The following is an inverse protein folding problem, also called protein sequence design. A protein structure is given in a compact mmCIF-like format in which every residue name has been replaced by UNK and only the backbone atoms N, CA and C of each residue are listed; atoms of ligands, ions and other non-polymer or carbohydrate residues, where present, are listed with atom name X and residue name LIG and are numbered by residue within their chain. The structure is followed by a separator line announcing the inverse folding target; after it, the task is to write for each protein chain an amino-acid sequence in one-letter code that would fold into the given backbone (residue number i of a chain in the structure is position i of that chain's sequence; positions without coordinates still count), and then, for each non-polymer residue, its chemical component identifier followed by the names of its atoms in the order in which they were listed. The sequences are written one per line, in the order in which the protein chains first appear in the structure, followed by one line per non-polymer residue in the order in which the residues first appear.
data_IF_589387516648
#
_entry.id   IF_589387516648
#
_cell.length_a   1.000
_cell.length_b   1.000
_cell.length_c   1.000
_cell.angle_alpha   90.00
_cell.angle_beta   90.00
_cell.angle_gamma   90.00
#
_symmetry.space_group_name_H-M   'P 1'
#
loop_
_entity.id
_entity.type
_entity.pdbx_description
1 polymer ?
#
# COMPACT_ATOMS: atom_id res chain seq x y z
N UNK A 1 26.95 -44.00 -31.46
CA UNK A 1 25.56 -43.56 -31.34
C UNK A 1 25.42 -43.57 -29.81
N UNK A 2 25.49 -42.40 -29.40
CA UNK A 2 25.72 -41.64 -27.61
C UNK A 2 24.49 -41.67 -27.15
N UNK A 3 23.77 -42.95 -26.48
CA UNK A 3 22.31 -42.75 -26.17
C UNK A 3 22.31 -41.79 -25.12
N UNK A 4 23.49 -40.97 -24.25
CA UNK A 4 23.61 -40.59 -23.01
C UNK A 4 23.32 -39.25 -22.92
N UNK A 5 23.58 -38.55 -24.44
CA UNK A 5 22.71 -37.44 -25.23
C UNK A 5 21.40 -36.95 -24.70
N UNK A 6 20.65 -38.51 -25.30
CA UNK A 6 18.90 -38.32 -24.96
C UNK A 6 18.73 -38.04 -23.36
N UNK A 7 19.62 -38.92 -22.71
CA UNK A 7 19.22 -38.29 -21.27
C UNK A 7 19.41 -37.11 -20.71
N UNK A 8 20.70 -36.65 -21.07
CA UNK A 8 21.18 -35.43 -20.39
C UNK A 8 20.23 -34.27 -21.24
N UNK A 9 19.32 -34.24 -22.35
CA UNK A 9 18.53 -33.30 -22.50
C UNK A 9 17.29 -33.44 -21.93
N UNK A 10 17.06 -34.64 -21.58
CA UNK A 10 15.46 -34.61 -20.64
C UNK A 10 15.78 -34.40 -19.15
N UNK A 11 17.01 -34.33 -18.74
CA UNK A 11 17.21 -34.33 -17.54
C UNK A 11 17.37 -32.23 -17.43
N UNK A 12 17.95 -31.37 -18.69
CA UNK A 12 17.93 -30.68 -18.35
C UNK A 12 17.02 -30.08 -18.53
N UNK A 13 15.89 -30.69 -18.87
CA UNK A 13 14.55 -29.97 -19.45
C UNK A 13 14.05 -30.03 -18.11
N UNK A 14 13.85 -31.41 -17.33
CA UNK A 14 13.25 -31.32 -16.47
C UNK A 14 13.48 -30.30 -15.03
N UNK A 15 14.94 -30.27 -15.11
CA UNK A 15 15.84 -29.09 -13.74
C UNK A 15 15.43 -27.63 -14.60
N UNK A 16 15.23 -27.11 -15.69
CA UNK A 16 14.82 -26.17 -16.29
C UNK A 16 13.20 -25.87 -15.47
N UNK A 17 12.71 -26.57 -15.94
CA UNK A 17 10.86 -26.94 -15.83
C UNK A 17 10.81 -26.71 -14.47
N UNK A 18 11.52 -27.34 -13.39
CA UNK A 18 11.74 -27.54 -11.72
C UNK A 18 12.23 -26.13 -11.38
N UNK A 19 13.29 -25.35 -11.67
CA UNK A 19 13.77 -24.22 -11.72
C UNK A 19 12.92 -22.86 -12.10
N UNK A 20 11.93 -23.10 -13.16
CA UNK A 20 11.25 -21.47 -13.15
C UNK A 20 9.78 -22.19 -12.08
N UNK A 21 9.57 -23.33 -11.78
CA UNK A 21 8.60 -23.93 -10.79
C UNK A 21 8.89 -22.81 -9.41
N UNK A 22 10.12 -23.34 -8.98
CA UNK A 22 10.49 -22.81 -7.57
C UNK A 22 10.72 -21.33 -7.48
N UNK A 23 11.27 -20.93 -8.38
CA UNK A 23 11.58 -19.47 -9.13
C UNK A 23 10.00 -18.73 -8.71
N UNK A 24 9.31 -19.41 -9.06
CA UNK A 24 8.17 -19.04 -9.41
C UNK A 24 7.30 -18.69 -7.91
N UNK A 25 7.24 -20.45 -7.22
CA UNK A 25 6.98 -20.14 -6.15
C UNK A 25 7.43 -19.35 -4.65
N UNK A 26 8.56 -19.12 -5.21
CA UNK A 26 9.50 -18.17 -3.96
C UNK A 26 9.27 -16.55 -4.33
N UNK A 27 9.03 -16.36 -5.60
CA UNK A 27 8.72 -15.49 -5.93
C UNK A 27 7.49 -14.71 -5.53
N UNK A 28 6.43 -15.77 -5.65
CA UNK A 28 5.02 -15.35 -5.47
C UNK A 28 4.73 -15.33 -3.96
N UNK A 29 5.36 -16.21 -2.89
CA UNK A 29 5.24 -16.35 -1.69
C UNK A 29 6.19 -15.22 -0.58
N UNK A 30 7.11 -14.40 -1.31
CA UNK A 30 8.03 -13.49 -1.10
C UNK A 30 6.50 -12.17 -1.16
N UNK A 31 5.65 -11.97 -2.26
CA UNK A 31 4.92 -10.70 -2.76
C UNK A 31 3.99 -11.31 -1.62
N UNK A 32 3.33 -12.35 -1.45
CA UNK A 32 2.53 -12.63 -0.70
C UNK A 32 3.00 -12.32 1.00
N UNK A 33 4.07 -12.67 1.66
CA UNK A 33 4.85 -11.86 2.98
C UNK A 33 5.17 -10.65 2.81
N UNK A 34 4.83 -10.29 1.70
CA UNK A 34 4.77 -7.98 1.65
C UNK A 34 3.32 -7.69 1.95
N UNK A 35 2.58 -8.72 1.82
CA UNK A 35 0.49 -8.43 1.94
C UNK A 35 0.17 -8.96 2.93
N UNK A 36 1.04 -9.54 3.82
CA UNK A 36 0.12 -10.77 5.05
C UNK A 36 0.27 -9.17 6.09
N UNK A 37 1.52 -8.45 6.65
CA UNK A 37 1.59 -7.55 7.16
C UNK A 37 0.69 -6.69 6.99
N UNK A 38 0.26 -5.99 6.04
CA UNK A 38 -1.05 -5.28 5.89
C UNK A 38 -2.17 -5.66 5.90
N UNK A 39 -2.36 -7.53 5.84
CA UNK A 39 -3.75 -7.71 6.56
C UNK A 39 -3.59 -7.71 7.62
N UNK A 40 -2.38 -8.23 9.04
CA UNK A 40 -2.39 -8.35 9.91
C UNK A 40 -3.00 -7.16 10.56
N UNK A 41 -2.70 -5.85 9.73
CA UNK A 41 -2.73 -4.37 10.34
C UNK A 41 -4.14 -4.28 9.91
N UNK A 42 -5.28 -4.95 9.25
CA UNK A 42 -6.37 -5.07 8.80
C UNK A 42 -7.59 -5.50 9.92
N UNK A 43 -6.75 -6.36 10.33
CA UNK A 43 -7.46 -7.30 11.67
C UNK A 43 -7.24 -7.04 12.78
N UNK A 44 -5.82 -6.26 13.04
CA UNK A 44 -5.96 -5.12 14.50
C UNK A 44 -7.22 -4.13 13.92
N UNK A 45 -6.86 -3.28 13.37
CA UNK A 45 -7.90 -2.44 12.96
C UNK A 45 -9.91 -2.71 12.81
N UNK A 46 -9.66 -4.24 12.86
CA UNK A 46 -10.89 -4.72 12.58
C UNK A 46 -11.29 -5.33 14.37
N UNK A 47 -10.12 -5.66 14.75
CA UNK A 47 -10.24 -5.86 16.75
C UNK A 47 -10.42 -4.97 17.19
N UNK A 48 -9.54 -3.62 17.07
CA UNK A 48 -10.09 -2.78 17.75
C UNK A 48 -11.65 -1.75 17.15
N UNK A 49 -12.08 -1.79 16.12
CA UNK A 49 -13.74 -1.27 15.58
C UNK A 49 -14.48 -2.16 16.08
N UNK A 50 -14.01 -3.80 16.56
CA UNK A 50 -15.23 -4.50 16.94
C UNK A 50 -15.02 -4.30 18.80
N UNK A 51 -14.23 -3.92 19.39
CA UNK A 51 -13.75 -3.70 20.65
C UNK A 51 -14.50 -2.06 20.97
N UNK A 52 -14.40 -1.18 20.00
CA UNK A 52 -15.08 -0.26 19.90
C UNK A 52 -16.74 -0.20 19.98
N UNK A 53 -16.96 -1.09 18.88
CA UNK A 53 -18.08 -1.79 18.32
C UNK A 53 -19.16 -2.39 19.86
N UNK A 54 -18.30 -3.61 20.61
CA UNK A 54 -18.64 -3.87 21.43
C UNK A 54 -19.01 -2.65 23.39
N UNK A 55 -17.90 -1.95 23.10
CA UNK A 55 -18.25 -0.80 23.84
C UNK A 55 -18.64 0.31 23.57
N UNK A 56 -19.56 0.51 22.25
CA UNK A 56 -20.53 1.43 22.21
C UNK A 56 -21.62 0.56 21.99
N UNK A 57 -22.38 -0.17 23.19
CA UNK A 57 -23.70 -0.60 23.11
C UNK A 57 -24.11 0.39 23.34
N UNK A 58 -23.88 1.70 21.93
CA UNK A 58 -25.50 3.00 21.80
C UNK A 58 -25.72 1.83 20.83
N UNK A 59 -27.24 1.86 20.99
CA UNK A 59 -28.47 1.26 19.50
C UNK A 59 -27.49 1.76 18.72
N UNK A 60 -27.63 1.32 17.32
CA UNK A 60 -27.71 2.40 16.38
C UNK A 60 -28.70 3.09 15.90
N UNK A 61 -28.93 4.66 16.24
CA UNK A 61 -30.03 5.08 16.05
C UNK A 61 -29.70 5.85 14.80
N UNK A 62 -30.48 5.31 13.41
CA UNK A 62 -30.69 6.14 12.43
C UNK A 62 -30.71 7.46 12.49
N UNK A 63 -29.33 7.86 11.78
CA UNK A 63 -29.12 9.06 11.96
C UNK A 63 -30.20 10.40 11.20
N UNK A 64 -30.69 10.89 12.04
CA UNK A 64 -31.90 11.82 12.07
C UNK A 64 -31.38 12.83 10.98
N UNK A 65 -32.72 13.20 10.06
CA UNK A 65 -31.91 13.91 8.71
C UNK A 65 -31.99 15.25 9.70
N UNK A 66 -30.74 16.25 9.15
CA UNK A 66 -30.52 17.55 9.71
C UNK A 66 -31.62 18.70 9.19
N UNK A 67 -32.84 18.40 9.02
CA UNK A 67 -33.82 18.91 8.71
C UNK A 67 -34.37 18.89 10.53
N UNK A 68 -34.66 17.92 10.73
CA UNK A 68 -35.14 17.05 11.87
C UNK A 68 -34.39 17.42 13.10
N UNK A 69 -33.06 18.33 13.19
CA UNK A 69 -32.01 18.46 14.57
C UNK A 69 -32.06 19.64 14.42
N UNK A 70 -32.16 19.88 15.80
CA UNK A 70 -31.29 21.82 16.28
C UNK A 70 -30.25 22.41 15.09
N UNK A 71 -30.78 23.37 14.74
CA UNK A 71 -29.60 24.18 13.77
C UNK A 71 -28.22 24.13 14.47
N UNK A 72 -28.14 24.50 15.78
CA UNK A 72 -27.01 24.81 16.10
C UNK A 72 -25.85 23.50 16.16
N UNK A 73 -26.53 21.89 16.69
CA UNK A 73 -26.07 21.40 16.21
C UNK A 73 -25.35 20.94 15.14
N UNK A 74 -26.01 20.94 14.05
CA UNK A 74 -25.71 21.03 12.64
C UNK A 74 -24.79 21.70 12.05
N UNK A 75 -24.88 23.15 12.63
CA UNK A 75 -23.62 23.76 12.58
C UNK A 75 -22.50 23.47 13.06
N UNK A 76 -22.65 22.97 14.34
CA UNK A 76 -21.20 22.85 14.40
C UNK A 76 -20.72 21.57 14.17
N UNK A 77 -21.11 20.31 14.06
CA UNK A 77 -20.73 19.50 13.06
C UNK A 77 -19.82 20.08 11.73
N UNK A 78 -20.77 20.77 11.55
CA UNK A 78 -20.19 21.34 9.71
C UNK A 78 -18.71 22.27 10.07
N UNK A 79 -18.46 22.84 10.88
CA UNK A 79 -17.54 23.70 11.01
C UNK A 79 -17.03 22.57 11.07
N UNK A 80 -16.38 21.24 12.51
CA UNK A 80 -15.48 20.32 12.37
C UNK A 80 -15.31 19.74 11.26
N UNK A 81 -16.47 19.10 10.33
CA UNK A 81 -16.21 18.95 9.33
C UNK A 81 -15.10 19.58 7.85
N UNK A 82 -15.46 20.90 7.92
CA UNK A 82 -15.04 22.17 7.39
C UNK A 82 -13.23 21.94 7.89
N UNK A 83 -13.06 22.04 8.84
CA UNK A 83 -11.87 22.39 9.58
C UNK A 83 -10.78 20.99 9.43
N UNK A 84 -11.88 19.90 10.23
CA UNK A 84 -10.76 18.45 9.76
C UNK A 84 -10.25 18.59 7.85
N UNK A 85 -11.26 19.15 7.00
CA UNK A 85 -11.33 19.24 5.52
C UNK A 85 -10.14 19.80 5.47
N UNK A 86 -9.73 21.05 5.61
CA UNK A 86 -8.61 22.57 5.75
C UNK A 86 -7.65 21.94 6.16
N UNK A 87 -7.39 20.94 7.31
CA UNK A 87 -6.67 20.42 7.80
C UNK A 87 -5.50 19.72 6.76
N UNK A 88 -6.61 18.79 6.13
CA UNK A 88 -5.96 18.02 5.53
C UNK A 88 -5.65 18.11 4.04
N UNK A 89 -6.04 19.43 3.48
CA UNK A 89 -5.88 20.11 1.95
C UNK A 89 -4.56 21.09 2.36
N UNK A 90 -4.02 21.25 3.73
CA UNK A 90 -2.78 21.72 4.37
C UNK A 90 -1.51 20.83 4.72
N UNK A 91 -1.96 19.83 5.46
CA UNK A 91 -0.69 18.57 5.24
C UNK A 91 -0.74 18.64 3.68
N UNK A 92 -1.32 18.10 2.97
CA UNK A 92 -1.23 17.57 1.69
C UNK A 92 -0.34 18.76 0.57
N UNK A 93 -0.51 20.18 0.90
CA UNK A 93 0.06 21.03 0.47
C UNK A 93 1.89 21.24 1.08
N UNK A 94 1.97 21.13 2.41
CA UNK A 94 3.19 20.94 3.29
C UNK A 94 3.98 19.42 2.43
N UNK A 95 3.18 18.75 2.55
CA UNK A 95 4.12 17.29 1.73
C UNK A 95 4.54 17.71 0.60
N UNK A 96 3.70 18.10 -0.30
CA UNK A 96 4.37 18.60 -1.52
C UNK A 96 5.38 20.04 -1.79
N UNK A 97 5.43 20.62 -0.83
CA UNK A 97 6.62 21.80 -0.56
C UNK A 97 7.41 21.29 -0.04
N UNK A 98 7.30 20.10 0.82
CA UNK A 98 8.81 19.19 1.51
C UNK A 98 9.38 18.56 0.09
N UNK A 99 8.16 17.72 -0.34
CA UNK A 99 8.79 17.04 -1.71
C UNK A 99 9.40 18.00 -2.91
N UNK A 100 9.14 19.14 -2.60
CA UNK A 100 9.61 20.07 -4.08
C UNK A 100 10.73 21.11 -3.49
N UNK A 101 11.15 21.02 -2.08
CA UNK A 101 12.30 21.23 -1.16
C UNK A 101 13.42 20.43 -1.76
N UNK A 102 12.92 19.33 -1.22
CA UNK A 102 13.88 18.11 -1.55
C UNK A 102 14.46 17.66 -2.55
N UNK A 103 13.78 18.21 -4.01
CA UNK A 103 14.08 18.30 -5.53
C UNK A 103 14.96 19.64 -5.57
N UNK A 104 14.78 20.87 -4.84
CA UNK A 104 16.00 21.62 -5.31
C UNK A 104 17.10 21.50 -4.73
N UNK A 105 16.65 21.02 -3.40
CA UNK A 105 18.41 21.10 -2.62
C UNK A 105 18.92 19.43 -2.66
N UNK A 106 18.14 18.88 -3.82
CA UNK A 106 18.68 17.29 -4.42
C UNK A 106 20.30 17.79 -5.30
N UNK A 107 20.99 17.20 -4.77
CA UNK A 107 22.42 17.05 -5.55
C UNK A 107 22.53 16.60 -6.83
N UNK A 108 21.98 17.48 -7.90
CA UNK A 108 21.89 16.21 -9.29
C UNK A 108 22.92 15.91 -9.43
N UNK A 109 24.07 15.50 -9.37
CA UNK A 109 25.24 14.65 -9.22
C UNK A 109 25.18 13.29 -8.70
N UNK A 110 23.83 13.37 -7.65
CA UNK A 110 23.72 12.34 -7.07
C UNK A 110 23.02 11.04 -7.66
N UNK A 111 22.46 11.32 -8.69
CA UNK A 111 21.89 10.21 -9.98
C UNK A 111 22.17 10.16 -10.85
N UNK A 112 23.64 10.88 -11.38
CA UNK A 112 24.93 10.55 -12.66
C UNK A 112 24.77 9.27 -12.61
N UNK A 113 25.08 8.32 -11.87
CA UNK A 113 25.33 6.82 -11.92
C UNK A 113 23.40 5.90 -12.84
N UNK A 114 22.51 6.72 -13.06
CA UNK A 114 21.24 6.34 -13.57
C UNK A 114 21.98 6.75 -15.00
N UNK A 115 22.13 7.94 -15.28
CA UNK A 115 22.18 8.31 -16.77
C UNK A 115 23.45 7.80 -17.86
N UNK A 116 24.37 7.10 -16.91
CA UNK A 116 25.51 6.41 -17.65
C UNK A 116 25.53 5.06 -17.97
N UNK A 117 24.52 4.24 -18.37
CA UNK A 117 24.16 3.18 -18.38
C UNK A 117 24.46 3.21 -19.93
N UNK A 118 25.18 2.90 -21.26
CA UNK A 118 25.09 3.02 -22.13
C UNK A 118 24.38 1.61 -22.35
N UNK A 119 22.94 1.77 -23.14
CA UNK A 119 22.60 0.67 -23.99
C UNK A 119 23.37 0.35 -24.89
N UNK A 120 23.94 -1.04 -24.11
CA UNK A 120 24.16 -1.85 -24.68
C UNK A 120 23.01 -2.68 -26.38
N UNK A 121 23.21 -2.03 -27.46
CA UNK A 121 22.19 -2.41 -28.50
C UNK A 121 22.81 -1.68 -29.85
#
# INVERSE_FOLDING_TARGET
MPWWSWVLIWVGLVVLLLAVLVVGAIWLWRKLNAVLPEIERLDLIQQELAEVAEQATVPYEPRKSAILRPTRQVLDEREAFVEARDDRREARREEKLERANALIHANPMQFKHLATHPKKG
#
